data_IF_525656260424
#
_entry.id   IF_525656260424
#
_cell.length_a   1.000
_cell.length_b   1.000
_cell.length_c   1.000
_cell.angle_alpha   90.00
_cell.angle_beta   90.00
_cell.angle_gamma   90.00
#
_symmetry.space_group_name_H-M   'P 1'
#
loop_
_entity.id
_entity.type
_entity.pdbx_description
1 polymer ?
#
# COMPACT_ATOMS: atom_id res chain seq x y z
N UNK A 1 -9.05 16.86 16.80
CA UNK A 1 -9.69 15.40 16.62
C UNK A 1 -10.97 15.45 16.06
N UNK A 2 -12.38 14.67 15.98
CA UNK A 2 -13.54 14.34 15.91
C UNK A 2 -14.52 15.72 16.17
N UNK A 3 -13.60 15.21 17.57
CA UNK A 3 -14.61 16.20 18.78
C UNK A 3 -14.45 17.98 18.61
N UNK A 4 -13.44 18.21 17.79
CA UNK A 4 -12.81 19.31 17.68
C UNK A 4 -11.58 20.00 18.92
N UNK A 5 -11.29 18.80 19.56
CA UNK A 5 -10.12 19.29 20.40
C UNK A 5 -8.68 19.30 19.77
N UNK A 6 -8.12 20.31 20.38
CA UNK A 6 -6.67 20.20 19.71
C UNK A 6 -5.38 20.11 20.59
N UNK A 7 -4.62 19.02 20.39
CA UNK A 7 -3.59 18.83 21.13
C UNK A 7 -2.33 19.07 20.78
N UNK A 8 -1.32 19.51 21.47
CA UNK A 8 0.05 19.96 20.88
C UNK A 8 0.90 18.58 20.94
N UNK A 9 1.52 18.70 20.22
CA UNK A 9 2.43 17.56 19.97
C UNK A 9 4.24 17.97 19.91
N UNK A 10 5.77 17.61 19.94
CA UNK A 10 6.77 17.85 19.57
C UNK A 10 7.18 17.84 18.48
N UNK A 11 6.32 16.19 17.79
CA UNK A 11 6.49 15.56 16.98
C UNK A 11 5.28 15.19 15.94
N UNK A 12 4.88 15.02 14.82
CA UNK A 12 4.06 14.45 13.99
C UNK A 12 4.86 13.41 12.59
N UNK A 13 4.45 12.04 12.73
CA UNK A 13 4.91 11.31 12.02
C UNK A 13 3.43 10.72 11.27
N UNK A 14 3.52 11.35 9.69
CA UNK A 14 2.49 10.88 9.07
C UNK A 14 2.95 9.36 8.35
N UNK A 15 2.14 8.47 8.32
CA UNK A 15 2.62 6.87 8.02
C UNK A 15 0.86 6.56 6.88
N UNK A 16 0.42 6.99 6.37
CA UNK A 16 -0.71 7.18 5.39
C UNK A 16 -0.45 7.38 4.12
N UNK A 17 -1.16 7.02 3.24
CA UNK A 17 -1.18 7.69 1.46
C UNK A 17 -0.56 9.12 1.93
N UNK A 18 0.16 9.22 0.73
CA UNK A 18 0.51 10.78 0.24
C UNK A 18 -0.46 11.57 -0.01
N UNK A 19 -1.24 11.43 -0.74
CA UNK A 19 -3.06 12.42 -0.95
C UNK A 19 -3.36 12.49 0.26
N UNK A 20 -3.53 11.09 1.20
CA UNK A 20 -4.57 11.52 2.49
C UNK A 20 -3.62 12.17 3.84
N UNK A 21 -1.94 12.13 3.41
CA UNK A 21 -1.23 13.20 4.13
C UNK A 21 -1.40 14.58 3.85
N UNK A 22 -1.62 14.70 2.95
CA UNK A 22 -1.61 16.16 2.29
C UNK A 22 -2.87 16.85 2.67
N UNK A 23 -3.90 15.94 2.28
CA UNK A 23 -5.54 16.48 2.81
C UNK A 23 -6.01 16.79 4.44
N UNK A 24 -4.46 15.99 5.36
CA UNK A 24 -4.77 16.24 6.44
C UNK A 24 -3.68 17.81 7.06
N UNK A 25 -2.67 18.31 6.30
CA UNK A 25 -1.80 18.91 6.42
C UNK A 25 -2.92 20.24 6.28
N UNK A 26 -3.33 21.05 7.18
CA UNK A 26 -3.97 22.50 6.66
C UNK A 26 -3.16 23.34 6.32
N UNK A 27 -1.53 23.72 6.51
CA UNK A 27 -0.74 24.50 6.53
C UNK A 27 0.24 23.60 5.49
N UNK A 28 0.22 23.01 4.32
CA UNK A 28 1.04 22.43 3.52
C UNK A 28 1.99 23.17 3.06
N UNK A 29 3.51 23.25 2.97
CA UNK A 29 4.35 23.97 2.48
C UNK A 29 4.00 23.99 1.11
N UNK A 30 4.42 24.60 0.16
CA UNK A 30 4.97 24.32 -1.42
C UNK A 30 5.35 23.01 -1.70
N UNK A 31 6.70 23.14 -0.91
CA UNK A 31 7.00 21.42 -1.14
C UNK A 31 6.69 19.99 -1.30
N UNK A 32 5.92 20.03 0.39
CA UNK A 32 4.89 18.97 0.67
C UNK A 32 3.72 19.02 -0.18
N UNK A 33 3.19 20.09 -0.97
CA UNK A 33 2.11 20.38 -2.40
C UNK A 33 2.58 19.88 -3.32
N UNK A 34 3.84 19.70 -3.42
CA UNK A 34 4.85 19.42 -5.16
C UNK A 34 5.36 18.07 -4.49
N UNK A 35 5.60 17.80 -3.49
CA UNK A 35 6.35 16.02 -3.22
C UNK A 35 5.02 15.06 -3.21
N UNK A 36 4.44 15.64 -2.14
CA UNK A 36 3.06 14.35 -1.49
C UNK A 36 2.54 14.02 -2.65
N UNK A 37 1.71 15.77 -3.41
CA UNK A 37 0.66 16.10 -4.64
C UNK A 37 0.81 14.95 -5.75
N UNK A 38 2.27 14.67 -6.19
CA UNK A 38 2.78 14.06 -7.18
C UNK A 38 2.16 12.74 -7.47
N UNK A 39 1.96 12.29 -6.34
CA UNK A 39 1.33 10.92 -5.76
C UNK A 39 -0.05 10.64 -6.00
N UNK A 40 -0.55 9.53 -6.87
CA UNK A 40 -1.63 9.54 -6.83
C UNK A 40 -1.94 7.90 -6.68
N UNK A 41 -3.37 7.66 -6.31
CA UNK A 41 -3.65 6.20 -5.78
C UNK A 41 -4.46 6.15 -7.22
N UNK A 42 -4.84 4.70 -7.02
CA UNK A 42 -5.77 3.66 -8.26
C UNK A 42 -6.62 2.83 -6.93
N UNK A 43 -7.75 3.44 -7.34
CA UNK A 43 -8.58 2.43 -6.87
C UNK A 43 -8.80 0.85 -7.20
N UNK A 44 -8.94 -0.05 -6.74
CA UNK A 44 -9.06 -1.82 -6.56
C UNK A 44 -10.73 -2.28 -6.15
N UNK A 45 -10.77 -2.89 -6.76
CA UNK A 45 -11.78 -3.78 -6.07
C UNK A 45 -11.02 -5.05 -5.97
N UNK A 46 -11.24 -5.09 -4.40
CA UNK A 46 -10.92 -6.64 -4.01
C UNK A 46 -11.98 -7.24 -2.86
N UNK A 47 -12.23 -8.66 -3.95
CA UNK A 47 -12.95 -10.11 -3.03
C UNK A 47 -12.13 -11.01 -2.03
N UNK A 48 -13.13 -11.22 -1.09
CA UNK A 48 -12.46 -11.89 -0.41
C UNK A 48 -13.87 -13.53 -0.48
N UNK A 49 -13.37 -14.99 -1.51
CA UNK A 49 -13.83 -15.45 -1.92
C UNK A 49 -13.35 -16.94 -1.58
N UNK A 50 -14.61 -17.94 -2.10
CA UNK A 50 -13.91 -19.29 -1.92
C UNK A 50 -14.14 -19.85 -3.25
N UNK A 51 -14.65 -19.12 -4.00
CA UNK A 51 -15.05 -19.73 -5.57
C UNK A 51 -13.64 -19.95 -6.47
N UNK A 52 -13.11 -21.36 -6.85
CA UNK A 52 -12.09 -21.71 -7.09
C UNK A 52 -11.84 -21.26 -8.70
N UNK A 53 -13.21 -20.61 -9.36
CA UNK A 53 -13.41 -20.46 -10.91
C UNK A 53 -12.21 -19.47 -11.03
N UNK A 54 -11.96 -18.48 -10.39
CA UNK A 54 -11.10 -17.63 -10.55
C UNK A 54 -9.52 -17.72 -10.49
N UNK A 55 -8.98 -19.33 -10.13
CA UNK A 55 -7.87 -19.54 -10.38
C UNK A 55 -7.72 -20.48 -12.11
N UNK A 56 -6.08 -20.57 -11.98
CA UNK A 56 -6.09 -21.82 -13.39
C UNK A 56 -7.14 -23.36 -12.69
N UNK A 57 -7.33 -23.69 -14.17
CA UNK A 57 -7.73 -25.33 -14.44
C UNK A 57 -6.93 -25.97 -13.74
N UNK A 58 -5.97 -25.83 -13.86
CA UNK A 58 -5.02 -26.88 -13.37
C UNK A 58 -4.51 -26.95 -11.76
N UNK A 59 -5.30 -27.42 -10.87
CA UNK A 59 -4.94 -27.11 -9.58
C UNK A 59 -3.26 -27.05 -9.21
N UNK A 60 -2.39 -28.05 -10.03
CA UNK A 60 -1.06 -28.05 -9.64
C UNK A 60 -0.42 -27.04 -10.19
N UNK A 61 -0.49 -25.75 -10.73
CA UNK A 61 -0.32 -24.39 -11.05
C UNK A 61 -0.78 -23.89 -10.83
N UNK A 62 -1.50 -24.08 -9.64
CA UNK A 62 -1.89 -22.52 -8.17
C UNK A 62 -0.54 -22.38 -7.16
N UNK A 63 -0.52 -20.74 -7.52
CA UNK A 63 0.74 -20.44 -6.63
C UNK A 63 -0.20 -19.43 -5.61
N UNK A 64 0.79 -18.70 -4.63
CA UNK A 64 0.32 -17.86 -3.82
C UNK A 64 -0.26 -16.88 -4.48
N UNK A 65 -0.35 -16.16 -5.25
CA UNK A 65 -0.58 -15.26 -6.26
C UNK A 65 -0.56 -15.86 -7.78
N UNK A 66 -2.04 -15.44 -8.65
CA UNK A 66 -1.95 -15.88 -9.79
C UNK A 66 -2.26 -14.85 -10.74
N UNK A 67 -1.65 -14.32 -11.84
CA UNK A 67 -2.07 -13.61 -12.89
C UNK A 67 -3.41 -14.09 -14.04
N UNK A 68 -4.30 -13.42 -13.87
CA UNK A 68 -5.05 -13.80 -14.88
C UNK A 68 -5.66 -12.99 -16.38
N UNK A 69 -5.22 -13.63 -17.38
CA UNK A 69 -5.32 -12.05 -17.97
C UNK A 69 -6.91 -12.18 -18.61
N UNK A 70 -7.28 -10.92 -18.27
CA UNK A 70 -8.75 -10.55 -18.90
C UNK A 70 -8.65 -10.44 -20.51
N UNK A 71 -10.40 -10.73 -20.84
CA UNK A 71 -10.27 -10.46 -22.47
C UNK A 71 -10.22 -8.90 -22.44
N UNK A 72 -10.40 -7.67 -21.58
CA UNK A 72 -10.02 -6.43 -21.29
C UNK A 72 -8.54 -6.09 -21.29
N UNK A 73 -7.51 -5.84 -22.06
CA UNK A 73 -6.38 -5.38 -21.35
C UNK A 73 -6.13 -4.12 -20.83
N UNK A 74 -7.13 -3.76 -20.11
CA UNK A 74 -7.42 -2.51 -19.13
C UNK A 74 -7.12 -2.22 -17.67
N UNK A 75 -7.31 -4.12 -17.03
CA UNK A 75 -7.03 -4.00 -15.81
C UNK A 75 -5.79 -5.47 -14.94
N UNK A 76 -5.04 -5.09 -14.69
CA UNK A 76 -4.72 -6.50 -14.02
C UNK A 76 -5.53 -7.01 -12.90
N UNK A 77 -5.76 -8.25 -13.37
CA UNK A 77 -6.70 -9.47 -12.61
C UNK A 77 -5.56 -10.58 -11.49
N UNK A 78 -5.36 -9.98 -10.44
CA UNK A 78 -4.91 -11.02 -9.69
C UNK A 78 -5.74 -11.96 -8.36
N UNK A 79 -5.34 -13.11 -8.12
CA UNK A 79 -5.94 -13.95 -7.00
C UNK A 79 -5.17 -14.50 -6.68
N UNK A 80 -4.79 -14.08 -4.81
CA UNK A 80 -3.72 -14.45 -3.72
C UNK A 80 -4.93 -15.85 -3.29
N UNK A 81 -4.24 -16.89 -3.02
CA UNK A 81 -4.57 -18.11 -2.14
C UNK A 81 -3.81 -18.18 -1.14
N UNK A 82 -4.64 -17.39 -0.70
CA UNK A 82 -4.71 -16.90 1.06
C UNK A 82 -4.28 -18.19 1.99
N UNK A 83 -4.60 -19.54 2.01
CA UNK A 83 -4.10 -20.76 2.36
C UNK A 83 -2.49 -21.13 1.86
N UNK A 84 -2.07 -20.49 1.22
CA UNK A 84 -0.79 -20.74 0.90
C UNK A 84 -0.44 -19.52 1.51
N UNK A 85 -0.58 -18.32 1.28
CA UNK A 85 0.33 -16.99 2.17
C UNK A 85 0.13 -16.98 3.60
N UNK A 86 -0.79 -18.02 4.31
CA UNK A 86 -1.29 -17.90 5.93
C UNK A 86 -1.49 -18.84 6.64
N UNK A 87 -1.16 -19.29 7.05
CA UNK A 87 -1.32 -20.75 7.99
C UNK A 87 -3.01 -20.64 8.48
N UNK A 88 -3.56 -21.33 7.60
CA UNK A 88 -5.59 -20.96 8.47
C UNK A 88 -5.73 -22.36 8.42
N UNK A 89 -6.17 -22.32 9.47
CA UNK A 89 -6.88 -23.55 10.31
C UNK A 89 -7.87 -24.51 9.53
N UNK A 90 -7.78 -24.17 8.52
CA UNK A 90 -9.16 -24.81 7.44
C UNK A 90 -8.94 -25.71 6.01
N UNK A 91 -9.57 -26.53 5.70
CA UNK A 91 -9.20 -27.27 4.15
C UNK A 91 -10.03 -26.37 3.33
N UNK A 92 -10.67 -25.50 3.94
CA UNK A 92 -11.73 -24.54 2.57
C UNK A 92 -10.74 -23.79 1.94
N UNK A 93 -10.57 -23.46 0.58
CA UNK A 93 -9.81 -22.47 -0.05
C UNK A 93 -10.37 -21.55 0.07
N UNK A 94 -9.65 -20.02 0.67
CA UNK A 94 -9.78 -18.68 0.40
C UNK A 94 -8.84 -17.92 -0.52
N UNK A 95 -9.46 -16.80 -1.20
CA UNK A 95 -9.06 -16.11 -1.98
C UNK A 95 -9.08 -14.83 -1.85
N UNK A 96 -8.68 -13.92 -2.13
CA UNK A 96 -8.53 -12.29 -2.15
C UNK A 96 -8.46 -12.14 -3.53
N UNK A 97 -8.89 -11.62 -4.85
CA UNK A 97 -9.06 -11.22 -6.07
C UNK A 97 -9.63 -9.80 -6.21
N UNK A 98 -8.12 -9.51 -6.50
CA UNK A 98 -8.39 -7.47 -7.11
C UNK A 98 -8.73 -7.55 -8.62
N UNK A 99 -9.38 -6.63 -8.28
CA UNK A 99 -10.62 -6.74 -10.10
C UNK A 99 -10.87 -7.30 -11.23
N UNK A 100 -11.08 -8.87 -10.46
CA UNK A 100 -11.91 -9.88 -10.74
C UNK A 100 -12.26 -9.39 -12.64
N UNK A 101 -12.44 -9.92 -13.57
CA UNK A 101 -12.60 -10.36 -15.22
C UNK A 101 -13.70 -11.37 -14.86
N UNK A 102 -14.08 -12.19 -13.90
CA UNK A 102 -15.15 -12.39 -13.95
C UNK A 102 -15.87 -12.41 -12.15
N UNK A 103 -16.96 -12.48 -11.75
CA UNK A 103 -17.55 -12.08 -10.59
C UNK A 103 -17.44 -14.03 -10.16
N UNK A 104 -16.90 -13.67 -9.09
CA UNK A 104 -17.47 -14.55 -8.04
C UNK A 104 -18.78 -15.53 -7.82
N UNK A 105 -19.12 -16.58 -7.91
CA UNK A 105 -20.72 -16.91 -7.48
C UNK A 105 -20.84 -16.22 -5.87
N UNK A 106 -21.74 -15.85 -5.94
CA UNK A 106 -22.25 -14.81 -5.18
C UNK A 106 -22.19 -15.09 -3.66
N UNK A 107 -22.85 -16.57 -3.79
CA UNK A 107 -22.53 -17.56 -2.38
C UNK A 107 -21.44 -17.64 -2.03
N UNK A 108 -20.10 -17.60 -2.63
CA UNK A 108 -18.87 -18.07 -2.19
C UNK A 108 -18.14 -16.45 -1.70
N UNK A 109 -18.84 -15.13 -2.18
CA UNK A 109 -18.55 -14.08 -1.22
C UNK A 109 -18.53 -14.09 0.17
N UNK A 110 -17.26 -13.87 0.90
CA UNK A 110 -17.18 -13.37 1.94
C UNK A 110 -17.21 -11.99 2.50
N UNK A 111 -16.83 -11.59 1.49
CA UNK A 111 -16.27 -9.74 2.03
C UNK A 111 -16.09 -9.14 0.35
N UNK A 112 -16.52 -7.68 0.21
CA UNK A 112 -15.74 -6.96 -0.12
C UNK A 112 -15.15 -5.40 0.30
N UNK A 113 -14.21 -5.26 -0.95
CA UNK A 113 -13.07 -4.46 -0.04
C UNK A 113 -12.87 -3.35 -1.60
N UNK A 114 -12.72 -1.83 -1.27
CA UNK A 114 -12.42 -0.75 -1.82
C UNK A 114 -11.00 -0.65 -1.43
N UNK A 115 -9.70 -0.88 -2.41
CA UNK A 115 -8.00 -0.63 -1.70
C UNK A 115 -7.44 0.73 -2.95
N UNK A 116 -6.82 1.23 -2.39
CA UNK A 116 -5.95 2.10 -3.35
C UNK A 116 -4.39 2.51 -3.03
N UNK A 117 -3.79 1.68 -4.61
CA UNK A 117 -2.50 1.47 -4.32
C UNK A 117 -2.01 3.14 -5.18
N UNK A 118 -0.50 3.17 -4.70
CA UNK A 118 0.37 4.20 -5.45
C UNK A 118 0.37 4.04 -6.94
N UNK A 119 -0.03 4.99 -8.00
CA UNK A 119 0.26 4.97 -9.31
C UNK A 119 2.11 5.39 -9.09
N UNK A 120 2.86 4.81 -9.76
CA UNK A 120 4.14 5.07 -10.19
C UNK A 120 4.46 5.26 -11.89
N UNK A 121 3.70 6.80 -11.45
CA UNK A 121 3.71 7.71 -13.11
C UNK A 121 5.57 8.38 -13.04
N UNK A 122 5.72 8.65 -13.86
CA UNK A 122 7.36 9.82 -13.97
C UNK A 122 7.13 10.92 -13.12
N UNK A 123 6.11 11.49 -12.53
CA UNK A 123 6.13 12.15 -12.11
C UNK A 123 6.10 12.04 -10.48
N UNK A 124 5.40 10.92 -9.82
CA UNK A 124 5.85 10.13 -8.66
C UNK A 124 6.92 9.72 -7.94
N UNK A 125 8.05 9.13 -9.59
CA UNK A 125 9.70 8.89 -9.03
C UNK A 125 10.14 9.97 -9.01
N UNK A 126 10.00 11.39 -9.99
CA UNK A 126 11.16 12.04 -9.15
C UNK A 126 10.72 12.91 -8.28
N UNK A 127 9.30 12.80 -7.78
CA UNK A 127 9.02 13.52 -6.55
C UNK A 127 9.89 12.05 -5.27
N UNK A 128 9.74 11.00 -5.37
CA UNK A 128 10.28 10.17 -4.86
C UNK A 128 11.42 9.98 -4.45
N UNK A 129 12.62 10.53 -5.36
CA UNK A 129 13.95 11.20 -5.27
C UNK A 129 14.15 12.04 -3.79
N UNK A 130 13.17 12.99 -3.84
CA UNK A 130 13.42 14.19 -2.96
C UNK A 130 12.33 14.29 -1.96
N UNK A 131 11.87 13.33 -1.65
CA UNK A 131 10.83 12.96 -0.34
C UNK A 131 11.57 13.09 0.89
N UNK A 132 12.80 12.64 1.05
CA UNK A 132 13.60 12.60 2.07
C UNK A 132 13.80 13.84 2.40
N UNK A 133 13.82 15.14 1.56
CA UNK A 133 14.22 16.31 1.91
C UNK A 133 12.63 17.01 2.83
N UNK A 134 11.83 16.50 3.02
CA UNK A 134 10.69 16.75 4.01
C UNK A 134 11.07 15.99 5.41
N UNK A 135 11.85 15.52 5.85
CA UNK A 135 12.24 14.36 6.62
C UNK A 135 12.63 16.01 8.14
N UNK A 136 11.57 16.00 9.24
CA UNK A 136 11.99 17.08 10.28
C UNK A 136 11.58 18.51 10.13
N UNK A 137 11.46 18.44 8.76
CA UNK A 137 10.59 20.13 8.64
C UNK A 137 9.84 20.41 9.29
N UNK A 138 9.67 21.48 10.27
CA UNK A 138 8.57 22.02 10.78
C UNK A 138 7.96 20.73 11.91
N UNK A 139 8.74 19.94 12.55
CA UNK A 139 8.51 18.89 13.04
C UNK A 139 8.02 17.49 12.70
N UNK A 140 7.73 17.44 11.42
CA UNK A 140 7.00 16.65 10.78
C UNK A 140 7.67 15.86 9.56
N UNK A 141 7.10 14.16 9.68
CA UNK A 141 8.06 13.31 9.36
C UNK A 141 7.04 12.29 8.42
N UNK A 142 7.34 11.84 7.35
CA UNK A 142 6.57 11.34 6.42
C UNK A 142 7.33 9.55 6.07
N UNK A 143 6.50 8.95 6.32
CA UNK A 143 7.16 7.36 5.67
C UNK A 143 5.75 6.34 5.46
N UNK A 144 5.89 5.43 4.18
CA UNK A 144 5.22 4.72 3.55
C UNK A 144 5.23 4.44 2.74
N UNK A 145 4.56 3.22 2.05
CA UNK A 145 4.95 2.20 0.75
C UNK A 145 5.63 3.54 -0.10
N UNK A 146 5.22 4.44 -0.53
CA UNK A 146 5.60 5.33 -1.60
C UNK A 146 6.86 6.36 -1.96
N UNK A 147 7.78 5.96 -0.60
CA UNK A 147 9.12 5.85 -0.27
C UNK A 147 9.79 4.58 -0.84
N UNK A 148 9.62 3.38 -1.68
CA UNK A 148 10.17 2.20 -2.00
C UNK A 148 9.47 2.22 -3.40
N UNK A 149 9.33 0.46 -3.38
CA UNK A 149 8.37 -0.05 -4.69
C UNK A 149 6.95 0.02 -4.72
N UNK A 150 6.19 0.21 -3.10
CA UNK A 150 4.91 0.09 -2.95
C UNK A 150 4.73 -1.02 -2.42
N UNK A 151 5.64 -1.42 -1.64
CA UNK A 151 5.78 -3.27 -1.07
C UNK A 151 5.23 -3.00 0.96
N UNK A 152 5.01 -3.60 1.89
CA UNK A 152 5.03 -3.60 2.88
C UNK A 152 6.72 -3.27 3.94
N UNK A 153 7.32 -3.73 2.81
CA UNK A 153 9.03 -3.32 3.35
C UNK A 153 9.16 -2.12 3.27
N UNK A 154 8.74 -1.73 1.96
CA UNK A 154 9.17 -0.29 1.91
C UNK A 154 8.60 0.93 3.31
N UNK A 155 7.04 0.07 3.22
CA UNK A 155 6.34 0.97 4.50
C UNK A 155 7.47 1.13 5.55
N UNK A 156 7.77 -0.12 6.08
CA UNK A 156 8.48 -0.50 7.13
C UNK A 156 9.68 0.21 7.08
N UNK A 157 10.69 0.06 6.24
CA UNK A 157 11.95 0.78 6.14
C UNK A 157 11.70 2.27 6.26
N UNK A 158 11.12 2.85 5.71
CA UNK A 158 10.77 4.31 5.70
C UNK A 158 10.16 4.44 7.45
N UNK A 159 9.65 4.10 7.90
CA UNK A 159 8.95 4.28 9.07
C UNK A 159 10.10 3.74 10.11
N UNK A 160 10.98 3.14 9.97
CA UNK A 160 12.55 2.71 10.97
C UNK A 160 13.31 3.86 10.51
N UNK A 161 13.65 4.25 9.48
CA UNK A 161 14.60 5.43 9.51
C UNK A 161 13.91 6.51 9.62
N UNK A 162 12.56 6.63 9.85
CA UNK A 162 11.93 8.26 10.35
C UNK A 162 12.25 7.87 12.12
N UNK A 163 11.63 6.58 12.61
CA UNK A 163 12.36 6.48 13.86
C UNK A 163 13.64 6.17 14.50
N UNK A 164 14.64 6.31 13.99
CA UNK A 164 15.88 6.27 13.80
C UNK A 164 16.19 7.93 13.94
N UNK A 165 15.55 8.76 13.26
CA UNK A 165 16.34 10.10 13.06
C UNK A 165 15.62 10.72 14.21
N UNK A 166 14.13 10.16 15.04
CA UNK A 166 13.93 10.59 15.95
C UNK A 166 14.46 10.30 17.41
N UNK A 167 15.87 9.42 17.32
CA UNK A 167 15.87 9.33 18.44
C UNK A 167 16.03 7.77 19.02
N UNK A 168 15.30 6.80 17.84
CA UNK A 168 15.27 5.14 17.97
C UNK A 168 16.28 4.69 18.08
N UNK A 169 16.20 3.62 18.56
CA UNK A 169 17.30 2.50 18.38
C UNK A 169 17.77 2.27 17.35
N UNK A 170 19.18 2.77 16.70
CA UNK A 170 19.38 1.74 15.09
C UNK A 170 19.21 0.65 14.62
N UNK A 171 18.51 0.26 14.30
CA UNK A 171 18.34 -1.24 13.53
C UNK A 171 20.06 -1.50 13.16
N UNK A 172 20.32 -3.07 13.49
CA UNK A 172 21.60 -3.83 13.26
C UNK A 172 21.77 -3.87 12.36
N UNK A 173 21.05 -3.86 10.62
CA UNK A 173 21.57 -3.96 9.43
C UNK A 173 21.29 -3.09 8.70
N UNK A 174 22.51 -2.33 8.17
CA UNK A 174 22.26 -1.12 6.93
C UNK A 174 21.75 -1.49 5.53
N UNK A 175 20.62 -0.45 4.96
CA UNK A 175 20.13 -0.74 3.85
C UNK A 175 20.83 -0.35 2.90
N UNK A 176 21.64 -0.63 1.75
CA UNK A 176 22.20 -0.16 0.94
C UNK A 176 21.69 1.41 0.04
N UNK A 177 22.70 2.29 0.15
CA UNK A 177 21.80 3.51 -0.12
C UNK A 177 21.79 3.42 -2.38
N UNK A 178 21.53 2.23 -2.57
CA UNK A 178 21.22 2.00 -4.36
C UNK A 178 19.63 1.65 -4.10
N UNK A 179 18.50 2.41 -4.07
CA UNK A 179 17.36 2.27 -4.35
C UNK A 179 17.15 3.22 -4.52
#
# INVERSE_FOLDING_TARGET
DRDGNTTIYDHVVFASHADETLGMLSDATAEECRLLGAWKYTENRAILHSDPSLMPKRRRVWSSWNFLEGTDNARLCVTYWMNRLQTLETDEPFFVTLNPTLEPRAETIHNEFKYTHPYFDQAALASQRELWSLQGCRRTWFCGSYFGYGFHEDALQSGLAVAEQLGGVRRPWRVSAES
#
